data_IF_385562642085
#
_entry.id   IF_385562642085
#
_cell.length_a   1.000
_cell.length_b   1.000
_cell.length_c   1.000
_cell.angle_alpha   90.00
_cell.angle_beta   90.00
_cell.angle_gamma   90.00
#
_symmetry.space_group_name_H-M   'P 1'
#
loop_
_entity.id
_entity.type
_entity.pdbx_description
1 polymer ?
#
# COMPACT_ATOMS: atom_id res chain seq x y z
N UNK A 1 -22.47 8.11 -11.16
CA UNK A 1 -21.09 7.55 -11.05
C UNK A 1 -20.51 8.65 -10.17
N UNK A 2 -19.95 8.38 -9.00
CA UNK A 2 -19.13 8.99 -8.00
C UNK A 2 -17.42 8.44 -7.83
N UNK A 3 -16.26 9.19 -8.18
CA UNK A 3 -15.06 8.20 -7.41
C UNK A 3 -14.45 8.67 -6.64
N UNK A 4 -13.91 7.93 -5.84
CA UNK A 4 -13.18 8.16 -4.68
C UNK A 4 -11.73 8.08 -4.84
N UNK A 5 -10.93 8.74 -4.31
CA UNK A 5 -9.23 8.17 -4.68
C UNK A 5 -9.06 7.80 -3.04
N UNK A 6 -7.86 6.59 -2.61
CA UNK A 6 -7.21 6.98 -1.37
C UNK A 6 -6.01 6.96 -1.07
N UNK A 7 -4.75 6.96 -1.07
CA UNK A 7 -3.51 6.89 -1.11
C UNK A 7 -2.67 6.02 0.62
N UNK A 8 -2.44 5.33 0.03
CA UNK A 8 -1.90 4.43 1.80
C UNK A 8 -0.08 4.27 1.06
N UNK A 9 0.52 4.95 1.98
CA UNK A 9 2.03 4.72 2.20
C UNK A 9 2.68 3.84 3.33
N UNK A 10 3.43 2.53 2.50
CA UNK A 10 3.96 2.05 3.74
C UNK A 10 5.55 1.93 3.53
N UNK A 11 6.48 2.41 4.56
CA UNK A 11 7.38 1.93 4.32
C UNK A 11 8.17 0.42 4.79
N UNK A 12 9.06 -0.04 4.06
CA UNK A 12 10.05 -1.23 4.26
C UNK A 12 11.09 -0.84 4.39
N UNK A 13 12.03 -1.70 5.32
CA UNK A 13 13.63 -0.98 5.76
C UNK A 13 14.12 -1.66 4.99
N UNK A 14 15.32 -1.07 4.25
CA UNK A 14 16.63 -1.76 3.58
C UNK A 14 17.05 -3.00 4.21
N UNK A 15 17.50 -2.30 5.39
CA UNK A 15 18.57 -3.04 6.09
C UNK A 15 17.83 -4.83 6.36
N UNK A 16 18.37 -5.94 6.30
CA UNK A 16 18.12 -7.02 6.78
C UNK A 16 18.47 -7.57 8.39
N UNK A 17 18.83 -6.77 8.74
CA UNK A 17 19.07 -6.67 10.34
C UNK A 17 17.82 -7.54 11.26
N UNK A 18 16.41 -7.40 10.78
CA UNK A 18 15.81 -8.03 10.69
C UNK A 18 14.54 -8.37 9.75
N UNK A 19 15.12 -9.62 8.95
CA UNK A 19 14.19 -10.05 8.18
C UNK A 19 13.04 -10.38 8.19
N UNK A 20 12.00 -10.82 10.13
CA UNK A 20 11.27 -11.07 9.98
C UNK A 20 10.27 -9.43 10.31
N UNK A 21 10.91 -8.64 10.39
CA UNK A 21 10.63 -6.96 10.56
C UNK A 21 9.67 -7.04 9.42
N UNK A 22 11.12 -6.87 8.08
CA UNK A 22 10.88 -6.33 6.66
C UNK A 22 9.43 -7.50 6.45
N UNK A 23 9.58 -8.52 6.29
CA UNK A 23 8.02 -9.70 5.89
C UNK A 23 7.15 -9.29 6.92
N UNK A 24 6.96 -8.69 7.85
CA UNK A 24 5.89 -8.25 8.59
C UNK A 24 5.56 -7.43 8.20
N UNK A 25 6.67 -6.20 7.29
CA UNK A 25 5.95 -4.83 6.92
C UNK A 25 5.27 -4.69 5.96
N UNK A 26 5.82 -5.89 5.12
CA UNK A 26 5.15 -6.53 3.38
C UNK A 26 3.80 -6.78 3.93
N UNK A 27 3.72 -7.97 4.84
CA UNK A 27 2.35 -8.44 5.22
C UNK A 27 1.50 -7.32 5.67
N UNK A 28 1.34 -6.42 6.47
CA UNK A 28 0.90 -5.02 6.66
C UNK A 28 0.67 -4.66 5.76
N UNK A 29 1.25 -4.17 4.74
CA UNK A 29 0.71 -3.47 3.35
C UNK A 29 -0.19 -3.97 2.78
N UNK A 30 -0.22 -5.33 2.20
CA UNK A 30 -0.89 -6.33 1.56
C UNK A 30 -2.53 -6.73 2.39
N UNK A 31 -2.13 -6.91 3.37
CA UNK A 31 -3.56 -6.55 4.62
C UNK A 31 -4.24 -5.24 4.45
N UNK A 32 -3.37 -4.33 4.02
CA UNK A 32 -4.21 -3.04 3.93
C UNK A 32 -4.73 -2.84 2.84
N UNK A 33 -4.41 -3.44 2.26
CA UNK A 33 -4.66 -3.28 0.45
C UNK A 33 -6.06 -4.39 0.11
N UNK A 34 -6.28 -5.40 0.81
CA UNK A 34 -7.11 -6.20 1.41
C UNK A 34 -8.39 -5.64 1.77
N UNK A 35 -7.64 -4.84 2.44
CA UNK A 35 -9.04 -4.26 3.59
C UNK A 35 -9.66 -3.31 2.49
N UNK A 36 -8.94 -2.22 2.01
CA UNK A 36 -9.77 -1.49 1.03
C UNK A 36 -10.33 -1.86 0.00
N UNK A 37 -10.22 -3.09 -0.78
CA UNK A 37 -10.88 -4.27 -1.14
C UNK A 37 -11.76 -4.76 -0.90
N UNK A 38 -12.08 -5.24 0.52
CA UNK A 38 -13.63 -5.43 1.09
C UNK A 38 -14.61 -4.19 1.43
N UNK A 39 -13.71 -2.88 1.10
CA UNK A 39 -14.35 -1.92 1.06
C UNK A 39 -15.12 -0.95 -0.14
N UNK A 40 -14.80 -1.99 -1.27
CA UNK A 40 -14.72 -1.48 -2.60
C UNK A 40 -14.22 -0.81 -3.53
N UNK A 41 -12.97 -0.76 -3.04
CA UNK A 41 -11.51 -0.22 -3.52
C UNK A 41 -10.74 -0.70 -4.39
N UNK A 42 -10.60 -0.80 -5.66
CA UNK A 42 -9.19 -1.11 -6.20
C UNK A 42 -7.97 -0.32 -6.24
N UNK A 43 -6.95 -1.27 -6.29
CA UNK A 43 -5.59 -0.93 -6.54
C UNK A 43 -5.34 -0.38 -7.90
N UNK A 44 -5.51 1.01 -8.25
CA UNK A 44 -5.01 1.67 -9.64
C UNK A 44 -3.30 1.66 -9.44
N UNK A 45 -2.65 1.78 -8.57
CA UNK A 45 -1.33 2.45 -9.08
C UNK A 45 -0.56 1.84 -8.07
N UNK A 46 0.97 1.31 -7.81
CA UNK A 46 1.89 1.59 -7.25
C UNK A 46 3.06 2.12 -7.42
N UNK A 47 3.22 3.57 -6.26
CA UNK A 47 4.57 4.32 -6.83
C UNK A 47 5.78 3.60 -5.88
N UNK A 48 6.42 3.09 -6.51
CA UNK A 48 7.74 3.24 -5.70
C UNK A 48 8.85 3.97 -5.46
N UNK A 49 8.89 4.49 -3.93
CA UNK A 49 10.12 5.22 -3.93
C UNK A 49 11.71 5.01 -3.02
N UNK A 50 12.68 4.87 -3.37
CA UNK A 50 13.80 3.88 -3.15
C UNK A 50 14.97 5.09 -2.37
N UNK A 51 14.71 5.18 -1.16
CA UNK A 51 15.71 6.08 -0.78
C UNK A 51 16.77 5.67 0.05
N UNK A 52 17.89 6.25 1.05
CA UNK A 52 18.72 5.75 1.43
C UNK A 52 18.71 4.38 2.29
N UNK A 53 17.67 4.33 3.37
CA UNK A 53 17.34 3.37 4.53
C UNK A 53 15.93 2.54 4.18
N UNK A 54 15.14 3.21 3.09
CA UNK A 54 13.83 2.54 3.28
C UNK A 54 13.42 2.63 2.02
N UNK A 55 12.69 1.68 1.37
CA UNK A 55 12.03 1.29 0.14
C UNK A 55 10.08 2.10 0.73
N UNK A 56 9.66 2.78 -0.20
CA UNK A 56 8.15 3.52 0.55
C UNK A 56 7.95 3.21 -0.67
N UNK A 57 6.68 2.23 -0.68
CA UNK A 57 5.15 2.04 -1.50
C UNK A 57 4.46 3.20 -1.35
N UNK A 58 3.65 3.71 -2.36
CA UNK A 58 3.16 4.55 -2.57
C UNK A 58 1.53 3.99 -3.06
N UNK A 59 0.84 3.37 -2.36
CA UNK A 59 -0.46 2.78 -3.36
C UNK A 59 -1.61 3.32 -3.63
N UNK A 60 -1.74 4.17 -4.52
CA UNK A 60 -3.94 4.80 -5.34
C UNK A 60 -4.40 3.96 -5.13
N UNK A 61 -5.50 3.97 -4.73
CA UNK A 61 -6.50 3.13 -4.47
C UNK A 61 -8.15 4.10 -5.16
N UNK A 62 -8.82 3.24 -5.79
CA UNK A 62 -10.15 4.09 -6.70
C UNK A 62 -10.96 3.37 -6.36
N UNK A 63 -12.53 3.89 -6.13
CA UNK A 63 -13.22 3.10 -6.17
C UNK A 63 -14.56 3.90 -6.76
N UNK A 64 -15.24 3.47 -7.55
CA UNK A 64 -16.56 4.04 -8.44
C UNK A 64 -17.93 3.59 -7.56
N UNK A 65 -18.81 4.63 -7.36
CA UNK A 65 -19.96 4.07 -6.72
C UNK A 65 -21.07 5.08 -7.92
N UNK A 66 -22.19 4.36 -8.15
CA UNK A 66 -23.34 4.58 -8.36
C UNK A 66 -24.35 5.07 -7.62
N UNK A 67 -24.32 6.43 -7.28
CA UNK A 67 -25.36 6.86 -6.13
C UNK A 67 -27.01 6.68 -7.13
#
# INVERSE_FOLDING_TARGET
MSESIQVIENRVAKSDDDVVSKSRQIGYRAQEVADYARAGYALAHTATIDGADYVTFVDTLTRTTDD
#
